data_IF_937673088721
#
_entry.id   IF_937673088721
#
_cell.length_a   1.000
_cell.length_b   1.000
_cell.length_c   1.000
_cell.angle_alpha   90.00
_cell.angle_beta   90.00
_cell.angle_gamma   90.00
#
_symmetry.space_group_name_H-M   'P 1'
#
loop_
_entity.id
_entity.type
_entity.pdbx_description
1 polymer ?
#
# COMPACT_ATOMS: atom_id res chain seq x y z
N UNK A 1 24.07 18.79 29.32
CA UNK A 1 24.52 19.60 28.07
C UNK A 1 23.76 19.60 27.06
N UNK A 2 24.14 20.69 26.15
CA UNK A 2 23.63 20.55 24.86
C UNK A 2 24.80 20.74 24.20
N UNK A 3 24.16 20.07 23.55
CA UNK A 3 24.90 20.30 21.97
C UNK A 3 23.85 20.35 20.57
N UNK A 4 23.61 21.35 20.31
CA UNK A 4 22.77 22.02 19.24
C UNK A 4 23.59 21.51 17.84
N UNK A 5 23.76 20.49 17.27
CA UNK A 5 24.23 20.13 16.20
C UNK A 5 23.51 21.29 15.02
N UNK A 6 24.11 22.44 14.71
CA UNK A 6 23.75 23.23 13.77
C UNK A 6 23.96 22.52 12.26
N UNK A 7 23.03 21.80 11.96
CA UNK A 7 22.70 21.07 10.66
C UNK A 7 23.45 21.66 9.22
N UNK A 8 24.38 21.81 9.07
CA UNK A 8 24.48 22.16 7.16
C UNK A 8 24.07 21.64 6.88
N UNK A 9 22.97 21.54 6.13
CA UNK A 9 22.29 21.33 4.98
C UNK A 9 22.93 20.99 3.82
N UNK A 10 23.48 19.53 3.98
CA UNK A 10 23.99 18.90 2.81
C UNK A 10 23.21 19.01 1.27
N UNK A 11 23.06 19.99 0.64
CA UNK A 11 22.33 19.77 -0.42
C UNK A 11 22.86 18.88 -1.22
N UNK A 12 21.98 18.27 -1.23
CA UNK A 12 21.61 16.76 -2.77
C UNK A 12 21.65 17.03 -3.83
N UNK A 13 22.26 17.07 -4.92
CA UNK A 13 21.52 17.32 -6.24
C UNK A 13 20.17 16.17 -6.56
N UNK A 14 19.26 16.55 -7.28
CA UNK A 14 18.59 15.67 -7.92
C UNK A 14 18.70 13.71 -8.16
N UNK A 15 20.07 13.92 -8.92
CA UNK A 15 20.68 12.36 -9.58
C UNK A 15 21.42 11.95 -8.59
N UNK A 16 21.98 12.57 -8.13
CA UNK A 16 22.59 11.79 -6.44
C UNK A 16 21.25 10.95 -5.51
N UNK A 17 20.03 11.97 -5.48
CA UNK A 17 19.29 11.61 -4.47
C UNK A 17 18.86 10.62 -4.91
N UNK A 18 17.92 10.44 -6.82
CA UNK A 18 17.74 9.31 -7.36
C UNK A 18 18.62 8.07 -7.43
N UNK A 19 19.94 8.13 -7.50
CA UNK A 19 20.68 6.97 -7.44
C UNK A 19 20.95 6.54 -6.10
N UNK A 20 20.70 6.87 -5.06
CA UNK A 20 20.94 6.29 -3.34
C UNK A 20 19.61 5.55 -3.39
N UNK A 21 18.36 6.44 -3.59
CA UNK A 21 16.99 5.83 -3.44
C UNK A 21 17.08 4.66 -4.19
N UNK A 22 17.80 4.47 -5.50
CA UNK A 22 17.79 3.28 -5.98
C UNK A 22 18.66 2.10 -5.97
N UNK A 23 19.30 2.35 -5.29
CA UNK A 23 20.85 1.56 -4.84
C UNK A 23 20.00 1.63 -3.11
N UNK A 24 19.67 1.87 -2.58
CA UNK A 24 18.94 1.34 -0.90
C UNK A 24 17.70 0.54 -1.38
N UNK A 25 17.37 0.25 -2.61
CA UNK A 25 16.01 -0.56 -3.21
C UNK A 25 15.03 0.12 -2.63
N UNK A 26 14.79 1.56 -2.77
CA UNK A 26 13.07 2.00 -1.78
C UNK A 26 11.92 1.69 -2.85
N UNK A 27 10.94 1.02 -2.47
CA UNK A 27 9.93 0.99 -3.34
C UNK A 27 8.78 1.07 -2.41
N UNK A 28 7.41 1.62 -2.83
CA UNK A 28 6.30 2.13 -2.56
C UNK A 28 5.76 1.00 -1.76
N UNK A 29 5.97 1.40 -0.39
CA UNK A 29 5.23 0.83 0.54
C UNK A 29 3.90 0.86 0.74
N UNK A 30 3.41 1.51 0.58
CA UNK A 30 1.62 1.87 0.46
C UNK A 30 1.21 0.60 -0.56
N UNK A 31 1.58 -0.21 -1.60
CA UNK A 31 0.73 -1.11 -2.74
C UNK A 31 2.00 -1.83 -3.01
N UNK A 32 1.32 -1.62 -4.37
CA UNK A 32 2.27 -3.13 -5.36
C UNK A 32 3.60 -2.48 -5.68
N UNK A 33 4.34 -1.61 -4.61
CA UNK A 33 5.87 -1.49 -4.47
C UNK A 33 6.54 -0.70 -5.77
N UNK A 34 5.88 -0.19 -6.02
CA UNK A 34 6.38 0.56 -7.40
C UNK A 34 7.84 1.15 -6.78
N UNK A 35 8.81 1.08 -7.94
CA UNK A 35 10.31 1.52 -7.27
C UNK A 35 10.00 3.20 -7.16
N UNK A 36 10.61 3.78 -6.34
CA UNK A 36 10.49 4.87 -5.93
C UNK A 36 11.51 5.76 -6.76
N UNK A 37 12.57 5.61 -6.97
CA UNK A 37 13.56 6.47 -7.66
C UNK A 37 13.10 6.93 -9.02
N UNK A 38 12.45 5.51 -9.68
CA UNK A 38 11.46 6.16 -10.99
C UNK A 38 10.59 7.27 -10.54
N UNK A 39 9.62 7.28 -9.37
CA UNK A 39 8.64 8.21 -9.37
C UNK A 39 9.32 9.89 -9.04
N UNK A 40 10.12 9.27 -8.48
CA UNK A 40 11.26 10.80 -8.62
C UNK A 40 12.10 11.09 -9.61
N UNK A 41 11.94 10.77 -10.45
CA UNK A 41 12.33 10.86 -12.15
C UNK A 41 11.33 12.13 -12.18
N UNK A 42 10.23 11.76 -12.56
CA UNK A 42 8.93 12.67 -12.58
C UNK A 42 9.27 14.30 -12.43
N UNK A 43 8.98 15.42 -13.58
CA UNK A 43 9.50 16.66 -13.42
C UNK A 43 7.66 16.97 -12.94
N UNK A 44 7.58 17.51 -11.96
CA UNK A 44 6.23 18.07 -10.97
C UNK A 44 6.33 19.74 -10.23
N UNK A 45 5.02 19.74 -10.09
CA UNK A 45 5.19 20.89 -9.26
C UNK A 45 4.89 20.35 -7.70
N UNK A 46 3.94 19.43 -7.10
CA UNK A 46 3.52 18.95 -5.95
C UNK A 46 4.06 17.33 -5.59
N UNK A 47 4.90 17.49 -4.94
CA UNK A 47 4.79 16.38 -3.80
C UNK A 47 4.00 16.36 -2.95
N UNK A 48 3.20 15.00 -2.93
CA UNK A 48 2.54 14.33 -2.08
C UNK A 48 2.60 13.31 -0.98
N UNK A 49 2.37 13.47 0.03
CA UNK A 49 2.66 12.22 1.21
C UNK A 49 1.34 11.68 1.12
N UNK A 50 1.31 10.46 0.95
CA UNK A 50 -0.55 9.83 1.27
C UNK A 50 0.03 9.55 2.42
N UNK A 51 -0.48 10.36 3.72
CA UNK A 51 -0.61 9.78 5.05
C UNK A 51 -1.50 9.57 5.77
N UNK A 52 -2.88 9.42 4.87
CA UNK A 52 -4.43 8.70 4.97
C UNK A 52 -3.92 7.61 5.00
N UNK A 53 -3.91 6.35 6.05
CA UNK A 53 -4.17 5.22 6.54
C UNK A 53 -5.51 4.76 6.08
N UNK A 54 -5.65 4.10 5.49
CA UNK A 54 -7.23 3.69 5.14
C UNK A 54 -7.92 3.01 5.05
N UNK A 55 -6.60 1.94 4.99
CA UNK A 55 -6.96 0.56 5.84
C UNK A 55 -7.35 0.32 7.26
N UNK A 56 -8.55 0.01 7.83
CA UNK A 56 -8.77 -0.43 9.22
C UNK A 56 -7.75 -1.09 9.65
N UNK A 57 -7.60 -1.46 10.85
CA UNK A 57 -7.11 -2.01 11.95
C UNK A 57 -5.18 -1.79 11.75
N UNK A 58 -4.77 -1.05 10.77
CA UNK A 58 -3.62 -1.00 10.38
C UNK A 58 -3.56 0.58 10.77
N UNK A 59 -2.18 1.05 11.37
CA UNK A 59 -1.71 2.05 12.47
C UNK A 59 -0.57 2.24 11.84
N UNK A 60 0.12 1.74 10.93
CA UNK A 60 1.70 1.99 11.33
C UNK A 60 1.78 3.46 11.00
N UNK A 61 1.39 4.20 9.61
CA UNK A 61 1.70 5.61 9.07
C UNK A 61 1.64 6.79 10.16
N UNK A 62 0.41 6.94 11.34
CA UNK A 62 0.15 7.50 12.27
C UNK A 62 1.62 7.17 13.42
N UNK A 63 1.97 6.38 13.47
CA UNK A 63 2.76 6.34 14.47
C UNK A 63 4.16 6.76 14.10
N UNK A 64 4.61 6.03 12.57
CA UNK A 64 6.18 6.50 12.61
C UNK A 64 5.84 8.03 11.75
N UNK A 65 4.67 8.84 11.59
CA UNK A 65 5.19 10.18 11.62
C UNK A 65 5.27 11.03 13.06
N UNK A 66 4.66 10.22 13.90
CA UNK A 66 4.67 10.89 15.06
C UNK A 66 6.12 10.39 15.88
N UNK A 67 6.31 9.54 16.10
CA UNK A 67 7.69 9.45 16.67
C UNK A 67 9.11 9.84 15.86
N UNK A 68 8.88 10.27 13.55
CA UNK A 68 9.96 10.58 13.20
C UNK A 68 9.71 11.88 12.29
N UNK A 69 8.74 12.56 12.54
CA UNK A 69 8.95 13.93 12.20
C UNK A 69 9.68 14.39 11.47
N UNK A 70 11.05 14.74 11.95
CA UNK A 70 11.91 15.41 11.60
C UNK A 70 12.28 14.81 10.42
N UNK A 71 12.29 13.50 9.94
CA UNK A 71 12.83 12.50 9.20
C UNK A 71 12.54 12.48 7.98
N UNK A 72 10.78 12.26 8.29
CA UNK A 72 9.62 12.56 7.05
C UNK A 72 9.95 13.88 6.50
N UNK A 73 10.06 15.14 7.19
CA UNK A 73 10.27 16.43 6.69
C UNK A 73 11.17 16.34 5.68
N UNK A 74 12.67 15.84 6.02
CA UNK A 74 13.45 16.02 5.49
C UNK A 74 13.51 14.71 3.58
N UNK A 75 12.67 13.65 4.41
CA UNK A 75 12.69 13.12 3.04
C UNK A 75 11.51 13.59 2.08
N UNK A 76 10.46 14.58 2.82
CA UNK A 76 9.52 15.40 1.48
C UNK A 76 10.35 16.47 0.82
N UNK A 77 11.28 17.01 1.68
CA UNK A 77 12.72 17.89 1.03
C UNK A 77 13.15 17.66 0.20
N UNK A 78 14.11 16.05 0.07
CA UNK A 78 15.02 15.32 -0.94
C UNK A 78 13.53 14.62 -1.98
N UNK A 79 12.43 14.55 -1.84
CA UNK A 79 12.10 14.47 -2.74
C UNK A 79 11.45 15.03 -3.56
N UNK A 80 11.15 16.60 -2.72
CA UNK A 80 10.53 17.57 -3.84
C UNK A 80 12.21 18.16 -4.65
N UNK A 81 13.41 17.98 -4.26
CA UNK A 81 14.80 18.05 -4.75
C UNK A 81 14.73 17.68 -6.05
N UNK A 82 14.39 16.30 -6.05
CA UNK A 82 14.83 15.39 -6.60
C UNK A 82 13.69 15.29 -8.02
N UNK A 83 12.24 15.75 -7.74
CA UNK A 83 11.16 15.70 -8.85
C UNK A 83 10.80 17.25 -9.28
N UNK A 84 11.76 18.41 -8.83
CA UNK A 84 11.37 19.44 -9.02
C UNK A 84 10.30 20.32 -8.65
N UNK A 85 9.64 19.71 -7.53
CA UNK A 85 8.59 20.25 -6.84
C UNK A 85 8.37 21.66 -6.15
N UNK A 86 7.62 22.60 -6.25
CA UNK A 86 8.05 23.70 -5.57
C UNK A 86 7.26 23.88 -4.24
N UNK A 87 5.97 22.95 -4.43
CA UNK A 87 5.07 22.40 -2.98
C UNK A 87 5.43 20.78 -2.34
N UNK A 88 5.29 21.06 -1.27
CA UNK A 88 5.00 19.81 -0.75
C UNK A 88 4.11 19.62 0.45
N UNK A 89 3.33 18.55 -0.28
CA UNK A 89 1.55 18.45 0.74
C UNK A 89 2.07 16.96 1.84
N UNK A 90 1.77 17.16 3.01
CA UNK A 90 1.00 15.87 3.75
C UNK A 90 -0.15 16.43 4.23
N UNK A 91 -1.04 14.66 3.56
CA UNK A 91 -1.75 14.63 3.58
C UNK A 91 -2.71 13.61 4.58
N UNK A 92 -3.30 14.13 5.70
CA UNK A 92 -3.32 12.99 6.64
C UNK A 92 -4.90 13.54 7.66
N UNK A 93 -5.29 12.54 8.36
CA UNK A 93 -6.52 12.55 9.34
C UNK A 93 -6.35 13.64 10.42
N UNK A 94 -7.67 14.24 10.36
CA UNK A 94 -8.05 15.08 11.59
C UNK A 94 -7.22 14.20 13.27
N UNK A 95 -7.43 13.15 13.61
CA UNK A 95 -7.55 12.43 14.40
C UNK A 95 -5.87 12.26 14.62
N UNK A 96 -5.21 12.15 13.67
CA UNK A 96 -3.41 11.58 14.23
C UNK A 96 -2.84 13.33 14.72
N UNK A 97 -3.62 13.73 16.39
CA UNK A 97 -3.34 14.63 16.70
C UNK A 97 -1.83 14.76 17.18
N UNK A 98 -1.18 13.27 17.43
CA UNK A 98 -0.07 13.03 18.06
C UNK A 98 1.02 13.52 16.77
N UNK A 99 0.71 13.34 15.77
CA UNK A 99 1.79 13.41 14.21
C UNK A 99 1.89 14.92 13.38
N UNK A 100 0.28 14.80 13.66
CA UNK A 100 0.05 16.38 13.52
C UNK A 100 1.07 17.48 14.54
N UNK A 101 1.05 17.70 15.78
CA UNK A 101 1.84 18.47 17.20
C UNK A 101 3.31 18.06 16.40
N UNK A 102 3.47 16.50 15.85
CA UNK A 102 4.90 16.25 15.99
C UNK A 102 5.74 16.94 14.41
N UNK A 103 4.86 16.88 13.69
CA UNK A 103 4.82 17.72 12.35
C UNK A 103 4.99 18.94 12.34
N UNK A 104 4.11 19.25 12.36
CA UNK A 104 3.56 21.17 12.39
C UNK A 104 4.90 22.57 12.49
N UNK A 105 5.61 22.11 13.75
CA UNK A 105 6.51 22.90 14.56
C UNK A 105 8.23 22.55 13.40
N UNK A 106 8.06 21.49 12.16
CA UNK A 106 9.38 21.48 11.69
C UNK A 106 9.00 21.62 10.28
N UNK A 107 7.43 22.09 9.70
CA UNK A 107 7.35 22.18 8.53
C UNK A 107 8.33 23.62 7.91
N UNK A 108 8.99 24.18 7.02
CA UNK A 108 9.18 24.76 6.00
C UNK A 108 8.28 25.27 5.40
N UNK A 109 8.47 26.73 4.71
CA UNK A 109 7.07 27.56 4.22
C UNK A 109 6.32 26.71 2.89
N UNK A 110 7.31 26.03 2.18
CA UNK A 110 6.73 25.13 1.15
C UNK A 110 6.31 23.57 1.40
N UNK A 111 6.27 23.43 2.53
CA UNK A 111 5.23 22.50 3.05
C UNK A 111 4.59 22.29 3.91
N UNK A 112 3.54 21.60 3.48
CA UNK A 112 2.08 22.25 4.64
C UNK A 112 1.37 21.17 4.44
N UNK A 113 1.21 20.77 5.75
CA UNK A 113 -0.71 19.80 6.10
C UNK A 113 -1.78 19.82 5.67
N UNK A 114 -2.61 19.32 4.72
CA UNK A 114 -3.53 18.68 4.57
C UNK A 114 -4.43 17.91 5.42
N UNK A 115 -5.55 18.48 5.69
CA UNK A 115 -6.29 17.73 6.64
C UNK A 115 -7.35 17.09 5.90
N UNK A 116 -7.26 15.50 5.97
CA UNK A 116 -8.39 14.71 5.32
C UNK A 116 -9.41 14.53 5.79
N UNK A 117 -10.62 14.04 5.76
CA UNK A 117 -11.65 13.54 6.38
C UNK A 117 -11.63 12.06 6.92
N UNK A 118 -12.03 11.57 7.68
CA UNK A 118 -11.97 10.21 8.35
C UNK A 118 -12.88 9.61 7.58
N UNK A 119 -13.25 9.04 6.29
CA UNK A 119 -13.85 8.47 5.68
C UNK A 119 -12.92 7.17 4.24
N UNK A 120 -13.55 6.93 3.88
CA UNK A 120 -12.74 5.33 3.03
C UNK A 120 -13.48 5.85 1.39
N UNK A 121 -12.57 5.70 0.85
CA UNK A 121 -10.78 5.25 0.78
C UNK A 121 -10.38 6.61 0.67
N UNK A 122 -10.01 7.11 1.08
CA UNK A 122 -9.86 9.08 1.29
C UNK A 122 -8.12 8.72 0.76
N UNK A 123 -7.50 7.21 1.43
CA UNK A 123 -6.11 6.59 1.00
C UNK A 123 -6.24 6.31 -0.48
N UNK A 124 -6.90 6.58 -1.14
CA UNK A 124 -6.73 5.66 -2.75
C UNK A 124 -5.77 7.14 -3.08
N UNK A 125 -4.92 6.74 -3.71
CA UNK A 125 -3.98 7.67 -4.62
C UNK A 125 -4.81 9.07 -5.33
N UNK A 126 -5.80 8.44 -6.10
CA UNK A 126 -6.51 10.00 -7.01
C UNK A 126 -7.35 10.16 -6.00
N UNK A 127 -7.93 9.68 -5.19
CA UNK A 127 -9.21 10.45 -4.45
C UNK A 127 -7.84 11.46 -3.53
N UNK A 128 -7.15 11.07 -2.89
CA UNK A 128 -5.79 11.82 -1.88
C UNK A 128 -5.56 13.20 -2.83
N UNK A 129 -4.84 13.17 -3.86
CA UNK A 129 -5.01 14.00 -5.00
C UNK A 129 -6.34 15.02 -5.30
N UNK A 130 -7.02 14.67 -5.64
CA UNK A 130 -8.46 15.37 -5.52
C UNK A 130 -8.57 15.91 -4.13
N UNK A 131 -8.63 15.76 -3.14
CA UNK A 131 -9.08 16.11 -1.79
C UNK A 131 -7.96 16.72 -1.75
N UNK A 132 -6.67 16.93 -1.83
CA UNK A 132 -5.49 17.39 -1.28
C UNK A 132 -5.04 18.79 -2.39
N UNK A 133 -5.71 18.78 -3.41
CA UNK A 133 -5.06 19.57 -4.80
C UNK A 133 -6.36 20.18 -5.35
N UNK A 134 -7.44 19.65 -5.51
CA UNK A 134 -8.78 20.11 -6.66
C UNK A 134 -8.48 19.25 -7.34
N UNK A 135 -7.21 19.03 -8.08
CA UNK A 135 -6.85 17.87 -9.21
C UNK A 135 -7.39 16.74 -9.43
N UNK A 136 -8.03 16.45 -10.47
CA UNK A 136 -8.62 15.18 -11.28
C UNK A 136 -7.99 14.28 -11.52
N UNK A 137 -7.24 13.41 -12.04
CA UNK A 137 -6.79 12.33 -12.66
C UNK A 137 -7.78 11.94 -13.42
N UNK A 138 -7.34 11.77 -14.86
CA UNK A 138 -8.13 11.21 -16.12
C UNK A 138 -7.91 9.73 -15.69
N UNK A 139 -8.76 8.55 -15.91
CA UNK A 139 -8.99 7.31 -16.35
C UNK A 139 -7.80 7.04 -17.06
N UNK A 140 -6.90 6.15 -16.54
CA UNK A 140 -5.89 5.40 -16.92
C UNK A 140 -4.54 6.38 -17.06
N UNK A 141 -4.84 7.40 -16.74
CA UNK A 141 -3.52 8.30 -16.24
C UNK A 141 -2.78 7.96 -15.15
N UNK A 142 -1.53 9.16 -15.23
CA UNK A 142 -0.99 8.50 -13.94
C UNK A 142 -0.76 9.91 -13.45
N UNK A 143 -0.59 10.20 -11.96
CA UNK A 143 -0.81 11.16 -11.23
C UNK A 143 0.13 12.32 -11.45
N UNK A 144 1.44 12.18 -12.32
CA UNK A 144 2.37 13.15 -12.75
C UNK A 144 1.52 13.68 -14.24
N UNK A 145 0.84 13.57 -14.54
CA UNK A 145 -0.35 14.35 -15.79
C UNK A 145 -1.19 15.26 -15.26
N UNK A 146 -1.37 15.22 -13.63
CA UNK A 146 -1.32 17.04 -13.38
C UNK A 146 -0.90 16.92 -12.76
N UNK A 147 0.46 16.97 -12.76
CA UNK A 147 2.05 18.12 -12.13
C UNK A 147 2.28 17.31 -10.85
N UNK A 148 1.62 15.89 -10.11
CA UNK A 148 1.99 15.29 -8.81
C UNK A 148 2.41 14.11 -8.94
N UNK A 149 3.33 14.08 -8.06
CA UNK A 149 3.94 12.61 -7.42
C UNK A 149 3.28 12.09 -6.01
N UNK A 150 2.72 11.05 -5.85
CA UNK A 150 2.53 10.57 -4.69
C UNK A 150 3.38 9.58 -3.80
N UNK A 151 3.50 9.32 -2.63
CA UNK A 151 4.43 8.41 -1.76
C UNK A 151 3.55 7.95 -0.49
N UNK A 152 3.84 7.05 0.20
CA UNK A 152 3.65 6.75 1.34
C UNK A 152 4.33 7.20 2.18
N UNK A 153 3.90 7.35 3.67
CA UNK A 153 4.52 8.01 4.71
C UNK A 153 6.08 6.89 4.67
N UNK A 154 6.20 5.50 4.84
CA UNK A 154 7.54 5.26 5.12
C UNK A 154 7.81 4.54 3.93
N UNK A 155 7.51 4.96 2.71
CA UNK A 155 8.51 5.39 1.20
C UNK A 155 9.66 6.67 1.54
N UNK A 156 8.98 7.55 2.14
CA UNK A 156 9.74 8.93 2.23
C UNK A 156 10.45 8.78 3.74
N UNK A 157 9.99 8.34 4.65
CA UNK A 157 11.16 7.78 5.39
C UNK A 157 12.19 7.08 5.05
N UNK A 158 11.79 5.90 4.01
CA UNK A 158 13.44 5.46 3.80
C UNK A 158 14.34 6.47 2.42
N UNK A 159 13.63 7.38 1.31
CA UNK A 159 14.00 7.85 1.07
C UNK A 159 14.96 8.81 1.71
N UNK A 160 14.55 9.80 3.22
CA UNK A 160 15.18 10.07 4.03
C UNK A 160 17.00 8.99 4.28
N UNK A 161 16.46 7.92 4.53
CA UNK A 161 17.71 6.80 5.27
C UNK A 161 18.58 6.78 3.88
N UNK A 162 17.91 6.74 2.81
CA UNK A 162 18.63 6.35 1.65
C UNK A 162 19.57 7.28 1.26
N UNK A 163 19.08 8.76 1.50
CA UNK A 163 20.16 9.93 1.33
C UNK A 163 21.10 10.27 2.69
N UNK A 164 20.42 10.23 3.29
CA UNK A 164 21.26 10.79 4.40
C UNK A 164 22.41 9.71 4.83
N UNK A 165 22.12 8.22 4.94
CA UNK A 165 22.94 7.18 5.78
C UNK A 165 23.54 6.19 4.53
N UNK A 166 22.73 6.10 2.92
CA UNK A 166 23.13 4.83 2.30
C UNK A 166 22.40 3.81 2.65
N UNK A 167 21.27 3.84 3.74
CA UNK A 167 20.65 2.63 4.06
C UNK A 167 19.60 1.94 3.58
N UNK A 168 19.97 0.38 3.21
CA UNK A 168 19.21 0.11 2.38
C UNK A 168 17.97 -0.27 3.12
N UNK A 169 16.78 -0.71 2.35
CA UNK A 169 15.69 -1.43 2.90
C UNK A 169 15.92 -2.58 3.07
N UNK A 170 16.07 -3.01 4.03
CA UNK A 170 16.35 -4.30 4.99
C UNK A 170 14.79 -4.66 6.24
N UNK A 171 14.46 -3.81 6.20
CA UNK A 171 13.65 -4.08 7.38
C UNK A 171 11.78 -3.42 7.00
N UNK A 172 10.56 -4.12 7.23
CA UNK A 172 9.56 -3.35 7.44
C UNK A 172 8.69 -3.21 8.38
N UNK A 173 8.23 -2.12 8.87
CA UNK A 173 7.22 -1.72 9.87
C UNK A 173 5.42 -2.16 9.14
N UNK A 174 4.80 -3.08 9.70
CA UNK A 174 3.79 -3.12 9.43
C UNK A 174 3.06 -3.82 11.11
N UNK A 175 1.69 -3.66 10.90
CA UNK A 175 0.81 -3.92 12.15
C UNK A 175 -0.09 -5.04 12.67
N UNK A 176 0.23 -5.78 13.33
CA UNK A 176 -0.50 -7.01 13.44
C UNK A 176 -1.67 -6.75 14.45
N UNK A 177 -2.69 -7.29 14.27
CA UNK A 177 -4.01 -6.81 15.00
C UNK A 177 -5.41 -8.11 14.78
N UNK A 178 -6.42 -7.52 15.44
CA UNK A 178 -7.12 -8.89 14.95
C UNK A 178 -7.31 -9.95 16.39
N UNK A 179 -7.52 -11.08 16.30
CA UNK A 179 -7.53 -12.07 17.19
C UNK A 179 -6.15 -12.64 17.95
N UNK A 180 -5.24 -11.90 18.19
CA UNK A 180 -3.95 -12.12 18.60
C UNK A 180 -3.93 -11.59 19.91
N UNK A 181 -3.17 -12.46 20.97
CA UNK A 181 -2.54 -11.99 22.43
C UNK A 181 -2.01 -11.01 22.59
N UNK A 182 -1.24 -10.04 22.00
CA UNK A 182 -0.65 -8.86 22.15
C UNK A 182 -0.88 -7.88 20.36
N UNK A 183 -1.64 -7.05 19.96
CA UNK A 183 -1.54 -6.55 18.71
C UNK A 183 -0.86 -5.20 18.91
N UNK A 184 -0.04 -5.65 17.86
CA UNK A 184 1.56 -4.46 17.99
C UNK A 184 1.36 -3.83 16.77
N UNK A 185 2.25 -2.80 16.14
CA UNK A 185 3.03 -2.06 14.97
C UNK A 185 4.66 -2.45 15.61
N UNK A 186 5.30 -3.14 14.78
CA UNK A 186 6.46 -3.44 14.65
C UNK A 186 7.72 -3.16 13.35
N UNK A 187 8.43 -3.43 13.86
CA UNK A 187 9.29 -2.87 12.76
C UNK A 187 10.65 -4.82 12.86
N UNK A 188 10.34 -5.42 11.85
CA UNK A 188 11.03 -6.54 11.32
C UNK A 188 12.29 -6.57 10.17
N UNK A 189 12.80 -7.32 9.92
CA UNK A 189 13.77 -8.21 9.31
C UNK A 189 12.99 -8.52 7.79
N UNK A 190 13.00 -8.06 6.34
CA UNK A 190 12.09 -8.65 5.33
C UNK A 190 13.11 -9.59 5.45
N UNK A 191 12.10 -10.86 4.88
CA UNK A 191 12.13 -12.17 5.09
C UNK A 191 11.80 -12.98 5.97
N UNK A 192 11.58 -12.25 7.15
CA UNK A 192 11.08 -13.11 8.17
C UNK A 192 9.69 -13.36 8.32
N UNK A 193 9.44 -14.47 8.36
CA UNK A 193 8.16 -15.54 8.20
C UNK A 193 7.32 -15.02 8.98
N UNK A 194 6.12 -14.66 8.71
CA UNK A 194 4.87 -14.26 9.14
C UNK A 194 3.92 -14.93 10.08
N UNK A 195 4.63 -16.29 10.30
CA UNK A 195 4.85 -17.22 11.41
C UNK A 195 5.32 -16.40 12.39
N UNK A 196 6.75 -16.09 12.59
CA UNK A 196 7.54 -15.62 13.77
C UNK A 196 6.92 -14.45 13.78
N UNK A 197 6.27 -13.14 13.04
CA UNK A 197 5.48 -11.98 13.15
C UNK A 197 4.44 -12.41 14.00
N UNK A 198 3.78 -13.43 14.04
CA UNK A 198 2.25 -13.78 14.68
C UNK A 198 2.99 -14.41 16.31
N UNK A 199 3.93 -14.81 16.39
CA UNK A 199 5.02 -15.65 17.89
C UNK A 199 5.24 -14.11 18.38
N UNK A 200 5.24 -13.18 17.53
CA UNK A 200 6.04 -11.79 18.60
C UNK A 200 4.85 -11.07 19.18
N UNK A 201 3.99 -11.55 18.01
CA UNK A 201 2.46 -10.55 18.71
C UNK A 201 1.78 -11.47 19.83
N UNK A 202 1.93 -12.68 20.31
CA UNK A 202 1.76 -13.92 21.07
C UNK A 202 1.04 -15.18 20.88
N UNK A 203 0.87 -14.56 19.15
CA UNK A 203 0.00 -15.85 19.03
C UNK A 203 -1.84 -15.89 18.70
N UNK A 204 -2.01 -16.54 18.02
CA UNK A 204 -3.65 -16.32 17.94
C UNK A 204 -4.81 -16.81 19.26
N UNK A 205 -5.56 -16.19 19.15
CA UNK A 205 -6.28 -16.08 20.33
C UNK A 205 -7.69 -16.96 20.59
N UNK A 206 -7.73 -17.29 18.65
CA UNK A 206 -8.98 -18.17 18.27
C UNK A 206 -8.42 -19.61 17.54
N UNK A 207 -9.15 -20.74 17.84
CA UNK A 207 -8.86 -21.89 17.59
C UNK A 207 -8.51 -22.33 16.52
N UNK A 208 -9.14 -21.55 15.15
CA UNK A 208 -8.97 -22.33 13.80
C UNK A 208 -9.72 -20.24 13.33
N UNK A 209 -8.17 -19.88 13.03
CA UNK A 209 -7.84 -18.56 12.71
C UNK A 209 -7.40 -18.58 11.17
N UNK A 210 -7.93 -17.84 9.95
CA UNK A 210 -7.80 -17.07 8.99
C UNK A 210 -6.99 -16.08 9.12
N UNK A 211 -5.96 -15.53 8.07
CA UNK A 211 -4.94 -14.70 7.80
C UNK A 211 -4.77 -14.08 6.57
N UNK A 212 -5.18 -12.99 6.60
CA UNK A 212 -4.70 -11.56 6.07
C UNK A 212 -3.58 -10.62 6.05
N UNK A 213 -2.69 -11.15 5.05
CA UNK A 213 -1.67 -9.86 4.65
C UNK A 213 -1.86 -8.81 4.05
N UNK A 214 -1.90 -7.82 5.01
CA UNK A 214 -2.42 -6.47 4.44
C UNK A 214 -3.54 -6.03 5.57
N UNK A 215 -4.80 -4.91 4.77
CA UNK A 215 -5.23 -4.45 5.69
C UNK A 215 -6.88 -5.20 5.23
N UNK A 216 -8.00 -4.60 5.97
CA UNK A 216 -9.43 -5.80 5.92
C UNK A 216 -10.15 -5.57 4.27
N UNK A 217 -9.84 -4.48 3.81
CA UNK A 217 -10.34 -4.01 2.64
C UNK A 217 -9.11 -4.32 1.52
N UNK A 218 -8.02 -3.92 1.41
CA UNK A 218 -7.08 -4.78 -0.03
C UNK A 218 -6.26 -5.60 0.57
N UNK A 219 -6.39 -6.09 1.52
CA UNK A 219 -5.35 -6.84 1.63
C UNK A 219 -6.26 -8.65 1.63
N UNK A 220 -5.03 -9.39 1.21
CA UNK A 220 -5.14 -11.21 0.43
C UNK A 220 -5.00 -11.90 1.47
N UNK A 221 -6.02 -13.12 1.69
CA UNK A 221 -5.99 -14.13 2.40
C UNK A 221 -4.70 -14.73 2.30
N UNK A 222 -3.83 -15.60 3.47
CA UNK A 222 -2.70 -16.38 3.10
C UNK A 222 -3.72 -17.36 3.47
N UNK A 223 -2.57 -18.90 3.16
CA UNK A 223 -2.99 -19.60 3.28
C UNK A 223 -1.92 -20.33 4.28
N UNK A 224 -0.69 -19.69 4.08
CA UNK A 224 0.50 -20.15 5.08
C UNK A 224 1.13 -19.14 5.43
N UNK A 225 1.56 -19.52 6.79
CA UNK A 225 2.07 -17.88 8.12
C UNK A 225 3.73 -18.35 7.25
N UNK A 226 4.34 -19.32 6.66
CA UNK A 226 5.63 -19.29 5.73
C UNK A 226 5.99 -18.19 4.89
N UNK A 227 4.74 -17.63 4.54
CA UNK A 227 4.81 -16.66 3.25
C UNK A 227 5.68 -15.49 4.35
N UNK A 228 6.90 -15.23 3.57
CA UNK A 228 7.62 -14.15 4.00
C UNK A 228 7.21 -12.55 4.06
N UNK A 229 8.26 -11.93 5.12
CA UNK A 229 7.55 -9.97 4.98
C UNK A 229 8.39 -9.77 4.09
N UNK A 230 7.65 -9.00 2.92
CA UNK A 230 8.36 -8.23 1.56
C UNK A 230 8.06 -6.65 2.08
N UNK A 231 8.60 -6.02 1.52
CA UNK A 231 8.94 -4.52 1.52
C UNK A 231 7.29 -3.44 1.37
N UNK A 232 6.69 -4.79 0.75
CA UNK A 232 5.11 -4.58 0.76
C UNK A 232 4.19 -4.77 1.54
N UNK A 233 4.74 -5.70 2.34
CA UNK A 233 3.62 -6.62 3.55
C UNK A 233 3.22 -5.51 4.39
N UNK A 234 1.78 -4.75 4.73
CA UNK A 234 1.32 -3.79 5.61
C UNK A 234 0.88 -4.04 6.82
N UNK A 235 0.40 -5.22 6.80
CA UNK A 235 0.23 -5.79 8.47
C UNK A 235 -0.15 -7.71 8.58
N UNK A 236 -0.60 -8.46 9.30
CA UNK A 236 -0.99 -9.12 9.60
C UNK A 236 -2.10 -9.20 10.48
N UNK A 237 -3.64 -9.48 9.90
CA UNK A 237 -4.74 -8.99 10.55
C UNK A 237 -5.01 -11.58 10.80
N UNK A 238 -5.19 -11.15 11.95
CA UNK A 238 -5.75 -12.37 12.17
C UNK A 238 -7.16 -12.50 12.61
N UNK A 239 -8.11 -12.99 12.12
CA UNK A 239 -9.89 -13.69 12.67
C UNK A 239 -9.97 -14.36 12.74
N UNK A 240 -11.19 -14.83 12.93
CA UNK A 240 -12.22 -16.45 12.95
C UNK A 240 -11.98 -16.65 11.45
N UNK A 241 -12.23 -18.17 11.41
CA UNK A 241 -12.08 -18.28 10.14
C UNK A 241 -13.36 -18.39 9.56
N UNK A 242 -14.54 -18.48 10.10
CA UNK A 242 -15.74 -17.97 10.51
C UNK A 242 -16.51 -16.87 10.11
N UNK A 243 -15.77 -15.63 9.99
CA UNK A 243 -15.38 -14.27 9.83
C UNK A 243 -15.47 -14.06 8.40
N UNK A 244 -16.65 -13.04 8.30
CA UNK A 244 -17.31 -13.41 6.98
C UNK A 244 -16.22 -12.32 6.08
N UNK A 245 -15.22 -11.59 6.01
CA UNK A 245 -14.27 -11.14 5.39
C UNK A 245 -12.60 -12.14 4.93
N UNK A 246 -13.25 -13.49 5.94
CA UNK A 246 -12.11 -14.63 5.66
C UNK A 246 -12.68 -15.57 4.86
N UNK A 247 -13.96 -15.91 5.01
CA UNK A 247 -15.06 -16.65 4.46
C UNK A 247 -15.27 -16.44 3.11
N UNK A 248 -15.20 -15.16 2.04
CA UNK A 248 -15.94 -13.95 1.24
C UNK A 248 -14.38 -14.62 0.60
N UNK A 249 -13.18 -14.81 1.07
CA UNK A 249 -11.99 -14.27 0.21
C UNK A 249 -11.47 -15.91 0.15
N UNK A 250 -11.83 -16.42 1.11
CA UNK A 250 -12.03 -18.46 0.80
C UNK A 250 -12.62 -19.23 -0.68
N UNK A 251 -13.94 -18.16 -0.85
CA UNK A 251 -14.87 -18.51 -1.95
C UNK A 251 -14.18 -18.51 -3.62
N UNK A 252 -14.27 -19.27 -4.16
CA UNK A 252 -13.61 -19.64 -5.71
C UNK A 252 -14.39 -18.80 -6.27
N UNK A 253 -13.49 -18.30 -7.45
CA UNK A 253 -14.65 -17.72 -8.28
C UNK A 253 -15.46 -18.09 -9.08
N UNK A 254 -15.44 -19.23 -9.75
CA UNK A 254 -17.28 -19.76 -9.80
C UNK A 254 -17.84 -19.48 -9.05
N UNK A 255 -17.98 -19.93 -7.89
CA UNK A 255 -18.74 -19.72 -6.80
C UNK A 255 -19.31 -17.85 -6.57
N UNK A 256 -18.36 -17.24 -6.86
CA UNK A 256 -18.88 -15.73 -6.76
C UNK A 256 -19.87 -15.30 -8.14
N UNK A 257 -19.12 -15.76 -9.18
CA UNK A 257 -20.00 -15.57 -10.28
C UNK A 257 -21.79 -16.46 -10.46
N UNK A 258 -21.55 -17.62 -10.23
CA UNK A 258 -22.68 -18.09 -9.86
C UNK A 258 -23.84 -17.19 -9.03
N UNK A 259 -23.38 -16.93 -7.60
CA UNK A 259 -23.95 -16.18 -6.73
C UNK A 259 -24.37 -14.87 -7.38
N UNK A 260 -23.38 -13.96 -8.03
CA UNK A 260 -24.19 -13.16 -8.88
C UNK A 260 -24.84 -13.06 -9.50
N UNK A 261 -25.18 -14.31 -10.73
CA UNK A 261 -25.69 -14.41 -11.49
C UNK A 261 -27.42 -14.83 -11.07
N UNK A 262 -27.52 -15.05 -9.77
CA UNK A 262 -28.38 -15.86 -9.29
C UNK A 262 -29.16 -14.78 -8.42
N UNK A 263 -28.44 -13.78 -8.18
CA UNK A 263 -29.04 -12.94 -6.47
C UNK A 263 -28.92 -11.50 -6.62
N UNK A 264 -28.05 -11.34 -7.97
CA UNK A 264 -28.23 -9.73 -8.12
C UNK A 264 -29.43 -9.46 -8.61
N UNK A 265 -30.06 -8.24 -7.59
CA UNK A 265 -31.14 -7.16 -8.15
C UNK A 265 -30.84 -6.65 -9.31
N UNK A 266 -29.60 -6.25 -9.74
CA UNK A 266 -29.40 -4.83 -10.74
C UNK A 266 -29.34 -3.40 -10.19
N UNK A 267 -30.00 -3.39 -8.97
CA UNK A 267 -29.34 -2.05 -8.09
C UNK A 267 -28.36 -1.23 -9.09
N UNK A 268 -28.26 0.18 -8.55
CA UNK A 268 -27.07 1.13 -8.78
C UNK A 268 -26.36 1.04 -7.50
N UNK A 269 -26.76 0.63 -6.32
CA UNK A 269 -25.57 1.20 -5.49
C UNK A 269 -24.36 1.30 -5.43
N UNK A 270 -23.75 -0.17 -5.97
CA UNK A 270 -22.36 0.02 -6.26
C UNK A 270 -21.23 0.65 -7.03
N UNK A 271 -22.26 1.35 -7.92
CA UNK A 271 -21.95 2.46 -8.72
C UNK A 271 -22.07 3.75 -8.11
N UNK A 272 -22.85 4.20 -7.42
CA UNK A 272 -23.20 5.47 -6.50
C UNK A 272 -22.35 5.37 -5.45
N UNK A 273 -21.99 4.57 -4.81
CA UNK A 273 -20.79 4.37 -3.92
C UNK A 273 -19.01 4.41 -4.65
N UNK A 274 -19.13 4.24 -5.70
CA UNK A 274 -17.89 3.82 -6.10
C UNK A 274 -17.05 4.77 -6.49
N UNK A 275 -15.60 5.10 -5.32
CA UNK A 275 -15.27 6.21 -5.40
C UNK A 275 -14.61 6.63 -6.50
N UNK A 276 -14.19 5.64 -7.53
CA UNK A 276 -13.95 6.39 -8.81
C UNK A 276 -14.97 7.07 -10.38
N UNK A 277 -16.49 6.50 -9.88
CA UNK A 277 -17.60 6.68 -10.43
C UNK A 277 -17.73 8.09 -9.78
N UNK A 278 -17.96 8.56 -8.37
CA UNK A 278 -17.76 10.02 -7.81
C UNK A 278 -17.13 11.10 -8.48
N UNK A 279 -15.71 10.94 -8.46
CA UNK A 279 -15.01 11.56 -9.20
C UNK A 279 -14.86 11.66 -10.79
N UNK A 280 -15.83 11.80 -11.27
CA UNK A 280 -16.17 11.43 -12.90
C UNK A 280 -15.31 10.37 -13.84
N UNK A 281 -14.83 9.32 -13.29
CA UNK A 281 -15.06 8.06 -14.08
C UNK A 281 -16.04 7.20 -14.54
N UNK A 282 -16.15 7.15 -15.76
CA UNK A 282 -17.18 6.03 -16.23
C UNK A 282 -16.77 4.98 -15.23
N UNK A 283 -16.69 4.01 -14.69
CA UNK A 283 -16.68 2.97 -13.84
C UNK A 283 -18.10 2.77 -13.13
N UNK A 284 -18.74 1.98 -13.91
CA UNK A 284 -19.74 1.25 -13.38
C UNK A 284 -19.88 0.04 -13.01
N UNK A 285 -19.52 -0.43 -11.70
CA UNK A 285 -19.61 -1.83 -11.32
C UNK A 285 -20.99 -2.43 -11.53
N UNK A 286 -22.24 -2.24 -11.47
CA UNK A 286 -23.24 -2.49 -11.56
C UNK A 286 -23.70 -3.40 -13.14
N UNK A 287 -23.26 -2.30 -13.88
CA UNK A 287 -23.17 -2.53 -15.45
C UNK A 287 -22.14 -3.33 -16.10
N UNK A 288 -20.62 -3.11 -14.81
CA UNK A 288 -20.09 -4.76 -15.27
C UNK A 288 -20.82 -6.33 -14.77
N UNK A 289 -21.18 -6.24 -13.78
CA UNK A 289 -21.44 -7.39 -13.02
C UNK A 289 -22.99 -7.44 -14.39
N UNK A 290 -23.86 -6.95 -15.15
CA UNK A 290 -24.84 -7.16 -15.58
C UNK A 290 -24.09 -7.78 -16.95
N UNK A 291 -23.09 -6.87 -17.17
CA UNK A 291 -22.74 -7.50 -18.65
C UNK A 291 -21.84 -8.98 -18.49
N UNK A 292 -21.24 -9.16 -17.00
CA UNK A 292 -20.46 -10.72 -16.94
C UNK A 292 -22.23 -11.35 -16.92
N UNK A 293 -22.90 -11.16 -16.73
CA UNK A 293 -24.13 -12.40 -16.28
C UNK A 293 -24.78 -12.48 -17.13
N UNK A 294 -24.77 -11.24 -18.60
CA UNK A 294 -25.85 -11.30 -19.74
C UNK A 294 -25.11 -11.14 -20.79
N UNK A 295 -24.57 -11.60 -21.27
CA UNK A 295 -23.49 -11.48 -22.94
C UNK A 295 -23.97 -10.49 -23.29
N UNK A 296 -25.30 -10.22 -23.44
CA UNK A 296 -25.84 -9.62 -24.51
C UNK A 296 -26.18 -7.59 -24.02
N UNK A 297 -25.97 -7.59 -22.71
CA UNK A 297 -25.60 -6.26 -21.68
C UNK A 297 -23.94 -5.77 -22.55
N UNK A 298 -22.56 -6.74 -23.09
CA UNK A 298 -21.58 -6.63 -22.81
C UNK A 298 -21.01 -5.23 -24.01
N UNK A 299 -20.72 -4.23 -23.87
CA UNK A 299 -20.24 -3.51 -24.75
C UNK A 299 -18.42 -3.68 -24.59
N UNK A 300 -18.05 -3.28 -25.74
CA UNK A 300 -16.37 -3.31 -25.96
C UNK A 300 -16.23 -2.15 -24.59
N UNK A 301 -16.86 -0.96 -25.10
CA UNK A 301 -16.25 0.40 -24.27
C UNK A 301 -16.69 -0.36 -22.76
N UNK A 302 -18.22 0.09 -22.62
CA UNK A 302 -18.55 -0.72 -21.11
C UNK A 302 -17.43 -1.82 -20.13
N UNK A 303 -16.69 -2.89 -20.86
CA UNK A 303 -16.07 -3.63 -20.50
C UNK A 303 -14.46 -2.84 -20.21
N UNK A 304 -13.72 -1.92 -20.86
CA UNK A 304 -13.13 -1.38 -20.89
C UNK A 304 -12.58 -0.55 -19.64
N UNK A 305 -13.63 -0.13 -19.08
CA UNK A 305 -14.09 1.06 -17.37
C UNK A 305 -13.81 0.34 -16.65
N UNK A 306 -13.64 -1.11 -16.63
CA UNK A 306 -12.90 -1.82 -15.14
C UNK A 306 -11.67 -1.95 -14.74
N UNK A 307 -10.84 -1.55 -16.28
CA UNK A 307 -9.35 -1.17 -16.26
C UNK A 307 -8.52 0.31 -15.49
N UNK A 308 -10.49 0.50 -14.86
CA UNK A 308 -10.06 2.37 -14.15
C UNK A 308 -10.11 2.11 -12.93
N UNK A 309 -10.54 0.90 -12.60
CA UNK A 309 -11.32 0.72 -10.81
C UNK A 309 -9.75 0.04 -10.15
N UNK A 310 -10.06 0.67 -8.88
CA UNK A 310 -9.18 0.82 -7.53
C UNK A 310 -9.22 -0.76 -6.87
N UNK A 311 -9.94 -1.03 -7.06
CA UNK A 311 -9.92 -2.49 -6.29
C UNK A 311 -10.45 -2.34 -4.79
N UNK A 312 -11.08 -1.23 -4.49
CA UNK A 312 -10.99 -0.68 -3.21
C UNK A 312 -11.72 -1.09 -2.21
N UNK A 313 -12.89 -2.80 -2.86
CA UNK A 313 -13.80 -3.03 -2.05
C UNK A 313 -15.08 -2.39 -1.50
N UNK A 314 -15.44 -1.05 -1.91
CA UNK A 314 -16.12 -0.74 -1.57
C UNK A 314 -18.15 -1.46 -1.56
N UNK A 315 -18.14 -1.70 -3.16
CA UNK A 315 -18.65 -2.20 -3.78
C UNK A 315 -18.95 -3.71 -3.43
N UNK A 316 -18.56 -4.25 -3.09
CA UNK A 316 -18.70 -5.70 -2.27
C UNK A 316 -19.33 -5.52 -0.52
N UNK A 317 -18.31 -4.98 0.16
CA UNK A 317 -18.15 -5.11 1.59
C UNK A 317 -19.09 -3.63 2.10
N UNK A 318 -19.62 -2.94 1.14
CA UNK A 318 -20.56 -2.14 2.35
C UNK A 318 -21.83 -1.39 0.98
N UNK A 319 -21.65 -1.13 0.03
CA UNK A 319 -22.85 -0.74 -0.93
C UNK A 319 -23.74 -2.07 -1.60
N UNK A 320 -23.22 -3.26 -1.55
CA UNK A 320 -24.17 -4.78 -2.12
C UNK A 320 -25.46 -4.70 -0.78
N UNK A 321 -26.36 -4.69 -1.63
CA UNK A 321 -27.03 -5.09 -0.52
C UNK A 321 -27.51 -6.61 0.09
N UNK A 322 -27.32 -7.31 -1.32
CA UNK A 322 -27.25 -8.75 -1.73
C UNK A 322 -26.51 -9.55 -0.93
N UNK A 323 -25.12 -8.98 -0.71
CA UNK A 323 -23.71 -9.63 -0.10
C UNK A 323 -23.10 -10.10 -1.23
N UNK A 324 -23.43 -10.03 -3.20
CA UNK A 324 -22.50 -10.48 -3.57
C UNK A 324 -21.04 -9.31 -4.42
N UNK A 325 -19.75 -9.92 -4.91
CA UNK A 325 -18.55 -9.23 -5.10
C UNK A 325 -18.80 -8.69 -6.41
N UNK A 326 -18.87 -7.01 -6.69
CA UNK A 326 -18.80 -6.69 -7.87
C UNK A 326 -17.22 -6.07 -7.86
N UNK A 327 -16.46 -6.44 -6.67
CA UNK A 327 -15.24 -5.96 -6.86
C UNK A 327 -14.01 -6.83 -7.91
N UNK A 328 -14.65 -8.33 -7.03
CA UNK A 328 -14.10 -9.41 -7.45
C UNK A 328 -14.08 -10.13 -8.83
N UNK A 329 -15.72 -9.75 -9.06
CA UNK A 329 -15.86 -9.69 -10.97
C UNK A 329 -15.33 -8.61 -11.51
N UNK A 330 -15.26 -7.37 -11.20
CA UNK A 330 -14.33 -6.40 -11.76
C UNK A 330 -12.80 -6.92 -12.30
N UNK A 331 -12.40 -7.45 -11.14
CA UNK A 331 -11.20 -7.98 -11.20
C UNK A 331 -10.80 -8.84 -11.74
N UNK A 332 -11.78 -10.15 -12.24
CA UNK A 332 -11.11 -10.97 -13.18
C UNK A 332 -11.02 -10.37 -14.55
N UNK A 333 -12.10 -9.47 -14.70
CA UNK A 333 -12.28 -8.78 -15.84
C UNK A 333 -11.46 -8.03 -16.27
N UNK A 334 -10.42 -7.36 -15.69
CA UNK A 334 -9.34 -6.49 -15.35
C UNK A 334 -8.14 -7.54 -15.92
N UNK A 335 -7.85 -8.69 -15.24
CA UNK A 335 -6.78 -9.67 -15.26
C UNK A 335 -7.15 -10.24 -16.97
N UNK A 336 -7.87 -10.25 -17.30
CA UNK A 336 -8.51 -10.93 -18.71
C UNK A 336 -8.16 -9.72 -19.98
N UNK A 337 -8.28 -8.73 -19.27
CA UNK A 337 -7.69 -7.30 -20.69
C UNK A 337 -6.80 -7.26 -20.39
N UNK A 338 -6.08 -6.76 -19.03
CA UNK A 338 -4.72 -6.81 -19.21
C UNK A 338 -3.71 -7.74 -19.88
N UNK A 339 -4.30 -9.20 -20.00
CA UNK A 339 -3.68 -10.18 -20.85
C UNK A 339 -3.77 -9.89 -22.57
N UNK A 340 -4.89 -8.91 -22.82
CA UNK A 340 -4.84 -8.99 -24.13
C UNK A 340 -4.50 -7.58 -24.46
N UNK A 341 -3.57 -6.80 -23.65
CA UNK A 341 -3.41 -5.52 -23.60
C UNK A 341 -4.01 -4.61 -24.07
N UNK A 342 -5.50 -4.58 -23.60
CA UNK A 342 -6.25 -4.02 -23.60
C UNK A 342 -5.92 -2.29 -23.27
N UNK A 343 -6.61 -0.90 -23.37
CA UNK A 343 -6.38 0.03 -22.15
C UNK A 343 -7.44 0.91 -22.80
N UNK A 344 -7.79 1.42 -21.65
CA UNK A 344 -9.03 2.26 -21.68
C UNK A 344 -8.58 3.58 -22.13
N UNK A 345 -9.82 4.24 -22.69
CA UNK A 345 -9.47 5.36 -23.43
C UNK A 345 -11.00 6.06 -23.14
N UNK A 346 -11.35 7.42 -22.45
CA UNK A 346 -12.10 7.82 -22.49
C UNK A 346 -12.42 8.77 -21.67
N UNK A 347 -13.60 9.40 -21.42
CA UNK A 347 -13.18 11.12 -20.78
C UNK A 347 -13.50 11.47 -19.17
N UNK A 348 -13.12 11.98 -18.78
CA UNK A 348 -13.52 12.66 -17.67
C UNK A 348 -14.35 13.13 -17.05
N UNK A 349 -15.19 12.62 -17.26
CA UNK A 349 -16.53 13.70 -16.64
C UNK A 349 -16.58 14.29 -15.17
N UNK A 350 -17.42 15.26 -14.87
CA UNK A 350 -17.84 16.03 -13.88
C UNK A 350 -17.86 15.34 -12.58
N UNK A 351 -17.52 15.69 -11.32
CA UNK A 351 -17.58 15.34 -10.27
C UNK A 351 -19.57 14.92 -9.74
N UNK A 352 -19.73 13.76 -9.49
CA UNK A 352 -20.62 13.53 -8.57
C UNK A 352 -21.39 14.59 -7.54
N UNK A 353 -22.24 15.39 -7.44
CA UNK A 353 -22.40 16.64 -6.94
C UNK A 353 -22.84 15.49 -5.42
N UNK A 354 -23.12 14.30 -5.19
CA UNK A 354 -23.22 13.65 -4.22
C UNK A 354 -21.83 13.51 -3.74
N UNK A 355 -21.17 13.15 -4.33
CA UNK A 355 -19.50 12.47 -4.14
C UNK A 355 -19.40 12.90 -2.71
N UNK A 356 -19.35 13.81 -1.87
CA UNK A 356 -18.94 13.96 -0.54
C UNK A 356 -20.21 13.79 0.69
N UNK A 357 -20.93 13.12 0.16
CA UNK A 357 -21.69 12.44 1.14
C UNK A 357 -22.13 11.18 0.55
N UNK A 358 -22.06 10.29 -0.29
CA UNK A 358 -21.23 8.98 -0.21
C UNK A 358 -20.48 8.26 -0.08
N UNK A 359 -19.40 9.18 0.37
CA UNK A 359 -18.27 8.44 1.10
C UNK A 359 -18.36 8.04 2.27
N UNK A 360 -17.69 7.09 2.84
CA UNK A 360 -17.73 5.71 3.85
C UNK A 360 -17.30 6.69 5.37
N UNK A 361 -17.55 7.19 6.02
CA UNK A 361 -17.24 6.88 7.68
C UNK A 361 -16.03 5.63 8.03
N UNK A 362 -14.74 5.88 7.87
CA UNK A 362 -14.28 4.57 8.78
C UNK A 362 -15.17 4.16 9.98
N UNK A 363 -15.35 4.48 10.73
CA UNK A 363 -15.84 3.93 12.05
C UNK A 363 -16.86 2.86 12.10
N UNK A 364 -17.85 3.74 10.24
CA UNK A 364 -19.38 3.12 9.71
C UNK A 364 -18.60 1.51 9.24
N UNK A 365 -17.64 1.92 8.49
CA UNK A 365 -16.95 0.91 7.81
C UNK A 365 -16.59 -0.54 8.82
N UNK A 366 -16.04 -0.28 9.78
CA UNK A 366 -15.14 -1.08 11.08
C UNK A 366 -16.67 -1.95 11.52
N UNK A 367 -18.07 -1.48 11.81
CA UNK A 367 -18.86 -1.76 12.15
C UNK A 367 -19.57 -2.93 10.85
N UNK A 368 -19.60 -1.85 9.67
CA UNK A 368 -20.50 -3.05 8.35
C UNK A 368 -19.58 -4.28 8.58
N UNK A 369 -18.21 -4.12 8.58
CA UNK A 369 -16.98 -5.19 8.32
C UNK A 369 -17.11 -6.45 9.40
N UNK A 370 -18.12 -5.63 10.69
CA UNK A 370 -17.60 -6.85 11.99
C UNK A 370 -16.67 -7.15 12.74
N UNK A 371 -16.24 -5.77 12.29
CA UNK A 371 -14.80 -5.84 13.05
C UNK A 371 -14.46 -5.55 14.44
N UNK A 372 -15.59 -4.80 15.05
CA UNK A 372 -15.24 -3.70 15.98
C UNK A 372 -14.65 -4.42 17.31
N UNK A 373 -15.00 -6.05 17.53
CA UNK A 373 -14.48 -6.67 18.47
C UNK A 373 -13.34 -6.94 18.88
N UNK A 374 -12.62 -6.92 17.50
CA UNK A 374 -11.12 -7.33 16.69
C UNK A 374 -10.19 -5.86 16.38
N UNK A 375 -10.63 -5.11 16.58
CA UNK A 375 -10.09 -3.54 16.32
C UNK A 375 -9.38 -3.35 17.75
N UNK A 376 -8.11 -3.13 17.23
CA UNK A 376 -6.94 -3.04 18.82
C UNK A 376 -6.07 -1.81 18.14
N UNK A 377 -5.72 -0.78 18.92
CA UNK A 377 -4.71 -0.06 19.22
C UNK A 377 -3.27 0.12 18.54
N UNK A 378 -2.76 -1.48 18.88
CA UNK A 378 -1.25 -1.92 18.03
C UNK A 378 -0.43 -1.06 17.83
N UNK A 379 -0.13 -0.57 19.41
CA UNK A 379 0.95 0.47 19.59
C UNK A 379 2.14 -0.04 18.97
N UNK A 380 3.05 0.86 18.23
CA UNK A 380 4.49 0.72 17.83
C UNK A 380 5.13 0.63 18.90
N UNK A 381 6.02 -0.96 18.66
CA UNK A 381 6.98 -1.29 19.83
C UNK A 381 8.59 -0.93 19.26
N UNK A 382 9.47 -0.58 20.32
CA UNK A 382 10.41 0.34 20.54
C UNK A 382 11.59 -0.87 19.85
N UNK A 383 11.23 -2.56 20.49
CA UNK A 383 11.69 -2.84 20.42
C UNK A 383 12.41 -3.55 19.18
N UNK A 384 14.10 -4.19 18.95
CA UNK A 384 14.91 -4.03 17.57
C UNK A 384 14.71 -6.21 17.63
N UNK A 385 13.74 -5.96 16.61
CA UNK A 385 12.95 -7.32 16.35
C UNK A 385 14.05 -7.95 15.38
N UNK A 386 14.31 -9.17 15.58
CA UNK A 386 15.66 -10.30 14.99
C UNK A 386 15.08 -11.60 14.80
N UNK A 387 15.98 -11.95 13.39
CA UNK A 387 15.49 -13.46 13.31
C UNK A 387 16.67 -14.47 12.85
N UNK A 388 16.48 -15.88 13.12
CA UNK A 388 17.75 -16.79 12.73
C UNK A 388 17.72 -16.82 11.17
N UNK A 389 16.14 -16.88 10.58
CA UNK A 389 16.56 -16.97 8.91
C UNK A 389 15.36 -15.65 8.28
N UNK A 390 16.00 -15.32 7.47
CA UNK A 390 15.43 -14.83 5.95
C UNK A 390 14.63 -15.34 5.04
N UNK A 391 14.13 -15.00 4.37
CA UNK A 391 13.17 -15.26 2.88
C UNK A 391 12.86 -14.25 2.01
N UNK A 392 14.27 -13.59 1.30
CA UNK A 392 13.94 -12.84 0.47
C UNK A 392 13.52 -13.06 -0.65
N UNK A 393 12.18 -12.80 -0.92
CA UNK A 393 11.58 -13.00 -2.45
C UNK A 393 12.98 -12.01 -3.16
N UNK A 394 12.72 -12.23 -4.29
CA UNK A 394 13.34 -11.87 -6.17
C UNK A 394 12.37 -10.85 -6.53
N UNK A 395 10.71 -11.04 -6.37
CA UNK A 395 9.87 -10.22 -6.64
C UNK A 395 9.27 -9.44 -5.63
N UNK A 396 9.34 -7.99 -5.26
CA UNK A 396 8.62 -7.41 -4.46
C UNK A 396 8.38 -5.93 -4.35
N UNK A 397 8.07 -5.86 -6.06
CA UNK A 397 7.30 -5.06 -6.49
C UNK A 397 7.54 -4.85 -8.13
N UNK A 398 6.31 -3.79 -8.80
CA UNK A 398 6.02 -3.97 -9.79
C UNK A 398 6.89 -3.65 -10.84
N UNK A 399 7.11 -4.24 -12.22
CA UNK A 399 8.22 -4.51 -13.18
C UNK A 399 8.74 -6.02 -12.96
N UNK A 400 10.41 -5.92 -13.15
CA UNK A 400 10.73 -7.35 -13.63
C UNK A 400 11.15 -8.06 -12.21
N UNK A 401 11.78 -9.40 -12.02
CA UNK A 401 12.35 -9.66 -10.87
C UNK A 401 13.80 -9.62 -10.71
N UNK A 402 14.12 -9.33 -9.56
CA UNK A 402 15.75 -9.26 -9.56
C UNK A 402 16.31 -10.31 -9.68
N UNK A 403 17.66 -10.56 -9.92
CA UNK A 403 18.53 -11.40 -10.48
C UNK A 403 19.64 -11.70 -9.57
N UNK A 404 19.93 -12.61 -8.84
CA UNK A 404 20.54 -13.08 -7.48
C UNK A 404 22.24 -12.51 -8.13
N UNK A 405 22.83 -11.99 -6.88
CA UNK A 405 24.27 -11.38 -7.41
C UNK A 405 25.19 -12.16 -6.25
N UNK A 406 24.84 -13.23 -5.68
CA UNK A 406 25.32 -13.79 -4.66
C UNK A 406 25.05 -15.31 -4.80
N UNK A 407 26.22 -15.87 -3.95
CA UNK A 407 25.79 -17.88 -4.42
C UNK A 407 25.81 -18.54 -2.66
N UNK A 408 25.06 -19.48 -3.49
CA UNK A 408 24.87 -20.84 -2.27
C UNK A 408 26.28 -20.72 -1.58
N UNK A 409 26.34 -20.38 -0.33
CA UNK A 409 27.71 -20.42 0.74
C UNK A 409 28.42 -19.17 0.79
N UNK A 410 27.77 -18.42 0.23
CA UNK A 410 28.35 -16.86 0.48
C UNK A 410 28.04 -16.43 1.83
N UNK A 411 28.82 -15.04 2.31
CA UNK A 411 28.20 -14.73 3.81
C UNK A 411 28.19 -13.45 3.10
N UNK A 412 27.59 -13.09 3.39
CA UNK A 412 26.62 -11.71 3.33
C UNK A 412 26.33 -10.71 4.91
N UNK A 413 26.60 -9.94 4.94
CA UNK A 413 26.66 -9.07 5.66
C UNK A 413 25.17 -8.10 5.25
N UNK A 414 24.20 -7.14 6.31
CA UNK A 414 23.23 -6.53 6.87
C UNK A 414 23.52 -5.74 5.64
N UNK A 415 22.11 -5.44 4.63
CA UNK A 415 22.36 -4.69 3.80
C UNK A 415 23.46 -4.46 2.37
N UNK A 416 24.12 -5.28 2.26
CA UNK A 416 24.79 -6.12 1.28
C UNK A 416 23.61 -6.19 0.13
N UNK A 417 23.52 -6.23 -1.44
CA UNK A 417 23.22 -6.04 -2.43
C UNK A 417 23.16 -7.77 -2.63
N UNK A 418 21.73 -8.09 -2.47
CA UNK A 418 22.28 -10.17 -2.84
C UNK A 418 21.31 -10.00 -4.20
N UNK A 419 20.54 -9.28 -4.88
CA UNK A 419 20.05 -8.97 -5.81
C UNK A 419 19.55 -8.21 -6.74
N UNK A 420 19.99 -8.03 -7.80
CA UNK A 420 19.46 -6.90 -8.50
C UNK A 420 18.91 -7.20 -9.99
N UNK A 421 18.01 -5.73 -10.44
CA UNK A 421 17.38 -6.18 -11.58
C UNK A 421 17.72 -5.85 -13.02
N UNK A 422 17.47 -6.55 -14.20
CA UNK A 422 18.06 -6.15 -15.19
C UNK A 422 18.80 -4.87 -15.69
N UNK A 423 19.44 -4.50 -15.99
CA UNK A 423 20.04 -3.26 -16.65
C UNK A 423 18.33 -2.56 -17.38
N UNK A 424 18.72 -1.05 -17.37
CA UNK A 424 16.68 -0.81 -17.71
C UNK A 424 15.44 -1.22 -17.48
N UNK A 425 15.64 -2.26 -16.74
CA UNK A 425 14.65 -2.94 -16.36
C UNK A 425 13.88 -1.95 -15.22
N UNK A 426 12.55 -2.14 -15.51
CA UNK A 426 11.56 -1.41 -14.03
C UNK A 426 11.61 -2.37 -12.71
N UNK A 427 12.77 -1.64 -11.88
CA UNK A 427 12.54 -2.59 -10.62
C UNK A 427 13.38 -2.04 -9.42
N UNK A 428 13.65 -2.56 -8.40
CA UNK A 428 13.91 -2.40 -7.19
C UNK A 428 15.23 -3.44 -7.10
N UNK A 429 16.56 -3.17 -6.40
CA UNK A 429 17.54 -4.53 -5.73
C UNK A 429 16.79 -4.48 -4.24
N UNK A 430 17.72 -6.01 -4.23
CA UNK A 430 17.06 -6.43 -2.93
C UNK A 430 18.56 -7.09 -2.12
N UNK A 431 18.14 -7.00 -0.81
CA UNK A 431 19.39 -6.67 0.20
C UNK A 431 19.46 -7.82 1.02
N UNK A 432 20.69 -7.84 1.77
CA UNK A 432 20.62 -9.11 2.94
C UNK A 432 20.14 -8.44 3.93
N UNK A 433 19.06 -8.98 4.86
CA UNK A 433 18.10 -8.53 5.91
C UNK A 433 19.18 -8.65 7.63
N UNK A 434 19.48 -9.87 7.29
CA UNK A 434 21.04 -10.04 8.19
C UNK A 434 22.16 -10.64 7.86
N UNK A 435 22.90 -10.16 8.88
CA UNK A 435 24.43 -10.75 8.99
C UNK A 435 23.75 -12.66 8.55
N UNK A 436 24.71 -13.29 7.60
CA UNK A 436 24.72 -14.33 7.56
C UNK A 436 25.40 -15.26 6.44
N UNK A 437 24.56 -16.73 5.99
CA UNK A 437 25.24 -17.35 4.81
C UNK A 437 24.32 -17.87 3.78
N UNK A 438 24.39 -17.51 2.78
CA UNK A 438 22.99 -17.96 1.86
C UNK A 438 22.85 -19.48 1.81
N UNK A 439 21.97 -19.67 2.49
CA UNK A 439 21.65 -21.57 2.92
C UNK A 439 21.09 -21.78 1.28
N UNK A 440 20.14 -21.26 0.11
CA UNK A 440 19.31 -21.33 -0.71
C UNK A 440 18.88 -19.52 -1.53
N UNK A 441 18.61 -20.65 -3.20
CA UNK A 441 18.49 -19.38 -4.07
C UNK A 441 17.69 -20.37 -4.64
N UNK A 442 16.96 -20.04 -4.68
CA UNK A 442 15.32 -20.15 -5.91
C UNK A 442 15.37 -19.35 -6.85
N UNK A 443 14.84 -20.11 -8.28
CA UNK A 443 13.90 -18.89 -8.76
C UNK A 443 13.13 -17.73 -8.72
N UNK A 444 12.62 -17.93 -7.39
CA UNK A 444 11.79 -16.83 -6.48
C UNK A 444 12.41 -16.04 -5.10
N UNK A 445 13.16 -16.70 -4.62
CA UNK A 445 13.90 -16.17 -3.44
C UNK A 445 15.37 -16.36 -3.18
N UNK A 446 16.19 -16.03 -2.18
CA UNK A 446 16.82 -16.19 -1.47
C UNK A 446 16.87 -16.18 0.05
N UNK A 447 17.55 -17.49 0.10
CA UNK A 447 17.63 -17.71 1.83
C UNK A 447 18.73 -17.43 2.48
N UNK A 448 18.15 -16.92 3.52
CA UNK A 448 19.78 -16.22 4.46
C UNK A 448 19.81 -16.92 6.04
N UNK A 449 20.79 -17.24 6.42
CA UNK A 449 20.40 -17.89 7.73
C UNK A 449 21.69 -17.28 8.64
N UNK A 450 21.38 -17.02 9.51
CA UNK A 450 21.93 -16.11 10.62
C UNK A 450 23.35 -16.95 11.00
N UNK A 451 24.93 -16.27 10.92
CA UNK A 451 26.05 -16.91 11.27
C UNK A 451 27.10 -15.89 11.23
#
# INVERSE_FOLDING_TARGET
MNTAMTAEHVLYDAQTIRDRVRAAGVVGAGGAGFPAHVKLQAQVDTFLVNAAECEPMLKVDQQLMAVQAARLVRGVQYAMTATGANAGIIALKEKYQKAINALTPLLPTNIRIHILPDVYPAGDEVLTIWMATGRRVPPAALPVSVGVVVNNVQTVLNIARAVEQQYPVTRRTLTVNGAVARPLTLSVPIGMSLREVLALAGGATVDDPGFINGGPMMGGLITSLDTPVSKTTGGLLVLPKSHALIQRRMQDERTVLAVAKTVCEQCRLCTDLCPRHLIGHELSPHLLVRAVNYQQAATPQLLLTALTCSECNVCESVACPVGISPMRINRMLKRELRALNHRYEGPLNPEDEMAKYRLIPVKRLITKLGLSDWYHDAPLSEADYTTDETTLLLRQHIGASAIPCVQKGERVVRGQCVADVPEGALGAPVHASIDGLVSEITGQSITVIRG
#
